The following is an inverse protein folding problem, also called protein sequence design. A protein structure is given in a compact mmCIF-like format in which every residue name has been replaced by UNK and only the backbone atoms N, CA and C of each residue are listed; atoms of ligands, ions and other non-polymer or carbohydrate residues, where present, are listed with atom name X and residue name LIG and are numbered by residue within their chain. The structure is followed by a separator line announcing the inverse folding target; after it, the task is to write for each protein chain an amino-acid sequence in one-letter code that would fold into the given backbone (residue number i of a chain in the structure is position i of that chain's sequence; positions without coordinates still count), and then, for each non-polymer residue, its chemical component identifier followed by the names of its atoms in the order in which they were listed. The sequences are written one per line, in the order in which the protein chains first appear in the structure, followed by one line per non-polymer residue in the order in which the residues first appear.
data_IF_348531525935
#
_entry.id   IF_348531525935
#
_cell.length_a   1.000
_cell.length_b   1.000
_cell.length_c   1.000
_cell.angle_alpha   90.00
_cell.angle_beta   90.00
_cell.angle_gamma   90.00
#
_symmetry.space_group_name_H-M   'P 1'
#
loop_
_entity.id
_entity.type
_entity.pdbx_description
1 polymer ?
#
# COMPACT_ATOMS: atom_id res chain seq x y z
N UNK A 1 -27.52 -24.25 -4.89
CA UNK A 1 -25.85 -25.10 -4.44
C UNK A 1 -25.15 -24.70 -5.62
N UNK A 2 -24.45 -23.51 -5.27
CA UNK A 2 -23.34 -22.80 -6.16
C UNK A 2 -22.57 -23.74 -6.48
N UNK A 3 -22.34 -24.35 -7.76
CA UNK A 3 -20.90 -25.23 -8.10
C UNK A 3 -19.72 -24.42 -7.67
N UNK A 4 -19.03 -24.33 -6.69
CA UNK A 4 -17.53 -23.51 -6.78
C UNK A 4 -16.14 -24.10 -7.65
N UNK A 5 -16.55 -23.83 -8.95
CA UNK A 5 -15.61 -24.31 -9.96
C UNK A 5 -14.44 -23.57 -10.28
N UNK A 6 -14.19 -22.20 -9.93
CA UNK A 6 -13.33 -21.04 -9.87
C UNK A 6 -12.12 -20.81 -9.01
N UNK A 7 -11.35 -21.39 -9.17
CA UNK A 7 -10.32 -21.51 -8.54
C UNK A 7 -9.45 -19.86 -8.50
N UNK A 8 -9.90 -19.01 -7.86
CA UNK A 8 -9.30 -17.26 -7.95
C UNK A 8 -7.91 -17.42 -7.98
N UNK A 9 -7.35 -18.62 -6.81
CA UNK A 9 -5.61 -18.55 -6.92
C UNK A 9 -5.45 -18.92 -8.42
N UNK A 10 -5.75 -20.25 -9.00
CA UNK A 10 -5.27 -20.66 -10.04
C UNK A 10 -5.83 -19.62 -11.56
N UNK A 11 -6.46 -18.76 -11.21
CA UNK A 11 -6.57 -17.79 -12.30
C UNK A 11 -5.61 -16.56 -11.86
N UNK A 12 -5.38 -16.38 -10.77
CA UNK A 12 -4.24 -14.90 -10.26
C UNK A 12 -2.98 -15.68 -10.87
N UNK A 13 -2.46 -16.91 -10.85
CA UNK A 13 -1.41 -17.48 -11.18
C UNK A 13 -1.03 -17.52 -12.60
N UNK A 14 -2.28 -18.05 -13.16
CA UNK A 14 -2.26 -18.34 -14.76
C UNK A 14 -2.43 -16.94 -15.16
N UNK A 15 -3.04 -15.73 -14.71
CA UNK A 15 -2.96 -14.63 -15.18
C UNK A 15 -1.74 -13.63 -15.46
N UNK A 16 -0.57 -14.65 -14.99
CA UNK A 16 0.61 -13.90 -14.58
C UNK A 16 1.10 -14.26 -16.01
N UNK A 17 0.74 -13.30 -17.33
CA UNK A 17 1.39 -13.35 -18.67
C UNK A 17 2.90 -12.64 -18.30
N UNK A 18 3.49 -13.76 -18.66
CA UNK A 18 4.96 -13.52 -19.02
C UNK A 18 5.52 -12.78 -20.13
N UNK A 19 5.74 -11.50 -20.52
CA UNK A 19 5.64 -10.84 -21.76
C UNK A 19 6.73 -11.52 -22.63
N UNK A 20 6.42 -11.72 -24.22
CA UNK A 20 7.29 -12.17 -25.16
C UNK A 20 9.23 -11.91 -24.58
N UNK A 21 8.75 -10.72 -24.30
CA UNK A 21 10.36 -10.33 -24.24
C UNK A 21 11.18 -11.19 -23.08
N UNK A 22 10.32 -11.11 -21.62
CA UNK A 22 11.06 -11.65 -20.36
C UNK A 22 10.58 -13.18 -20.57
N UNK A 23 10.14 -13.81 -21.50
CA UNK A 23 9.80 -15.25 -21.55
C UNK A 23 11.50 -15.55 -22.34
N UNK A 24 11.70 -14.95 -23.81
CA UNK A 24 12.91 -15.12 -24.22
C UNK A 24 14.01 -14.99 -23.62
N UNK A 25 14.06 -14.04 -22.52
CA UNK A 25 15.39 -13.84 -21.91
C UNK A 25 15.74 -14.84 -21.01
N UNK A 26 14.18 -15.82 -20.11
CA UNK A 26 14.06 -16.63 -19.53
C UNK A 26 15.17 -17.75 -20.02
N UNK A 27 14.73 -18.26 -21.48
CA UNK A 27 14.54 -19.59 -22.19
C UNK A 27 16.72 -19.69 -22.13
N UNK A 28 17.00 -18.06 -22.60
CA UNK A 28 18.12 -17.52 -23.08
C UNK A 28 18.94 -17.80 -21.62
N UNK A 29 18.80 -17.95 -20.61
CA UNK A 29 19.64 -17.72 -19.66
C UNK A 29 19.78 -16.95 -19.00
N UNK A 30 19.48 -15.17 -19.53
CA UNK A 30 19.93 -13.99 -19.04
C UNK A 30 19.12 -13.57 -17.86
N UNK A 31 20.36 -12.93 -17.10
CA UNK A 31 20.14 -12.30 -15.73
C UNK A 31 19.10 -11.13 -15.82
N UNK A 32 17.52 -11.10 -15.25
CA UNK A 32 16.25 -10.19 -15.53
C UNK A 32 16.55 -9.31 -14.91
N UNK A 33 16.98 -9.20 -13.82
CA UNK A 33 17.37 -8.63 -12.49
C UNK A 33 18.37 -8.29 -11.77
N UNK A 34 19.25 -7.15 -11.39
CA UNK A 34 20.12 -7.03 -10.50
C UNK A 34 19.26 -6.24 -9.57
N UNK A 35 18.60 -6.53 -8.36
CA UNK A 35 18.10 -5.79 -7.42
C UNK A 35 19.35 -4.75 -6.46
N UNK A 36 19.62 -3.32 -6.83
CA UNK A 36 19.85 -2.47 -6.18
C UNK A 36 19.17 -1.51 -5.68
N UNK A 37 19.28 -0.56 -4.25
CA UNK A 37 20.07 -2.01 -3.45
C UNK A 37 18.51 -3.31 -3.22
N UNK A 38 19.12 -4.19 -2.25
CA UNK A 38 18.77 -5.54 -2.58
C UNK A 38 17.18 -4.62 -1.46
N UNK A 39 16.28 -5.74 -1.81
CA UNK A 39 15.34 -5.45 -0.80
C UNK A 39 15.48 -6.50 0.13
N UNK A 40 15.09 -6.43 1.17
CA UNK A 40 15.05 -7.77 2.31
C UNK A 40 13.81 -7.62 3.37
N UNK A 41 13.07 -8.60 3.18
CA UNK A 41 11.46 -9.18 3.07
C UNK A 41 11.44 -9.04 4.68
N UNK A 42 11.29 -8.10 5.59
CA UNK A 42 10.71 -8.53 7.10
C UNK A 42 9.29 -8.94 7.42
N UNK A 43 9.53 -10.02 8.31
CA UNK A 43 8.46 -10.64 8.56
C UNK A 43 7.77 -10.49 9.77
N UNK A 44 6.13 -9.89 9.76
CA UNK A 44 6.03 -9.43 10.93
C UNK A 44 4.85 -10.37 11.34
N UNK A 45 4.49 -11.19 12.51
CA UNK A 45 3.88 -12.30 12.92
C UNK A 45 3.38 -11.69 14.57
N UNK A 46 2.46 -11.81 15.38
CA UNK A 46 2.59 -12.59 16.65
C UNK A 46 3.66 -13.50 17.25
N UNK A 47 3.13 -13.17 18.63
CA UNK A 47 4.24 -14.27 19.52
C UNK A 47 3.46 -15.71 18.70
N UNK A 48 4.53 -16.82 18.41
CA UNK A 48 4.13 -18.03 18.37
C UNK A 48 3.21 -18.58 16.70
N UNK A 49 2.72 -17.15 15.89
CA UNK A 49 2.29 -17.06 14.76
C UNK A 49 3.39 -17.11 13.48
N UNK A 50 4.34 -17.61 13.43
CA UNK A 50 5.29 -17.48 12.62
C UNK A 50 4.92 -18.56 11.47
N UNK A 51 4.70 -17.90 10.37
CA UNK A 51 4.66 -19.39 8.95
C UNK A 51 5.99 -20.16 9.51
N UNK A 52 4.89 -21.67 9.39
CA UNK A 52 5.61 -22.67 8.96
C UNK A 52 5.41 -23.39 7.50
N UNK A 53 6.06 -23.60 7.01
CA UNK A 53 5.76 -24.43 5.57
C UNK A 53 6.13 -25.98 5.66
N UNK A 54 5.63 -26.92 5.51
CA UNK A 54 5.08 -28.47 5.87
C UNK A 54 4.88 -29.19 4.89
N UNK A 55 5.07 -30.53 4.46
CA UNK A 55 4.68 -31.28 3.20
C UNK A 55 3.52 -31.72 4.40
N UNK A 56 2.22 -32.02 3.24
CA UNK A 56 1.05 -32.52 4.08
C UNK A 56 1.66 -34.01 4.54
N UNK A 57 2.53 -34.79 4.12
CA UNK A 57 3.10 -35.88 4.40
C UNK A 57 4.07 -35.96 5.70
N UNK A 58 4.15 -34.77 6.44
CA UNK A 58 5.01 -34.76 7.76
C UNK A 58 4.47 -34.89 8.77
N UNK A 59 4.50 -35.45 9.91
CA UNK A 59 3.80 -35.98 10.74
C UNK A 59 3.50 -34.77 11.83
N UNK A 60 2.60 -34.47 12.44
CA UNK A 60 2.15 -33.07 13.30
C UNK A 60 3.15 -33.05 14.09
N UNK A 61 3.75 -33.90 15.05
CA UNK A 61 4.67 -33.95 15.72
C UNK A 61 6.69 -33.20 15.52
N UNK A 62 6.55 -33.35 14.48
CA UNK A 62 8.05 -33.06 14.08
C UNK A 62 8.04 -31.83 12.85
N UNK A 63 6.61 -31.26 12.56
CA UNK A 63 6.41 -30.12 12.25
C UNK A 63 6.05 -29.43 13.18
N UNK A 64 5.40 -29.45 14.38
CA UNK A 64 5.61 -29.29 15.79
C UNK A 64 7.17 -28.66 16.09
N UNK A 65 7.79 -29.79 16.32
CA UNK A 65 8.89 -29.48 16.57
C UNK A 65 10.03 -28.36 15.84
N UNK A 66 9.61 -29.10 14.44
CA UNK A 66 10.52 -27.90 13.60
C UNK A 66 10.04 -26.27 14.10
N UNK A 67 8.75 -26.32 14.08
CA UNK A 67 8.10 -24.98 14.15
C UNK A 67 8.44 -24.04 15.46
N UNK A 68 8.38 -24.89 16.45
CA UNK A 68 8.99 -24.30 18.01
C UNK A 68 10.82 -24.11 17.95
N UNK A 69 11.41 -24.47 16.34
CA UNK A 69 12.80 -23.66 16.63
C UNK A 69 13.20 -23.26 15.46
N UNK A 70 11.72 -22.80 14.79
CA UNK A 70 11.95 -22.04 14.14
C UNK A 70 12.21 -20.17 14.12
N UNK A 71 13.44 -19.67 13.47
CA UNK A 71 13.84 -18.42 13.96
C UNK A 71 13.13 -17.68 12.83
N UNK A 72 12.02 -16.70 12.77
CA UNK A 72 12.16 -15.62 11.97
C UNK A 72 12.53 -14.47 12.05
N UNK A 73 12.49 -13.49 11.23
CA UNK A 73 13.55 -12.27 11.02
C UNK A 73 13.35 -11.23 12.14
N UNK A 74 11.86 -11.25 12.60
CA UNK A 74 11.65 -10.21 13.61
C UNK A 74 12.35 -11.20 14.98
N UNK A 75 12.04 -12.54 15.24
CA UNK A 75 12.22 -13.38 16.45
C UNK A 75 13.73 -12.98 16.60
N UNK A 76 14.72 -13.56 15.46
CA UNK A 76 15.89 -13.15 15.61
C UNK A 76 16.69 -11.83 15.82
N UNK A 77 16.11 -10.86 15.11
CA UNK A 77 16.03 -9.02 15.48
C UNK A 77 16.27 -8.97 16.85
N UNK A 78 15.16 -9.40 17.56
CA UNK A 78 14.97 -9.76 18.99
C UNK A 78 16.20 -10.15 20.04
N UNK A 79 15.70 -11.47 18.84
CA UNK A 79 17.29 -12.29 20.03
C UNK A 79 19.47 -11.69 19.92
N UNK A 80 19.25 -10.75 18.97
CA UNK A 80 20.44 -10.04 18.50
C UNK A 80 20.74 -9.09 19.38
N UNK A 81 19.67 -8.17 19.30
CA UNK A 81 19.45 -7.07 20.53
C UNK A 81 19.55 -7.55 22.07
N UNK A 82 19.35 -8.74 22.36
CA UNK A 82 19.19 -9.53 23.75
C UNK A 82 20.48 -10.24 23.70
N UNK A 83 21.33 -10.48 23.00
CA UNK A 83 22.79 -10.63 23.18
C UNK A 83 23.75 -9.69 23.11
N UNK A 84 23.17 -8.55 22.42
CA UNK A 84 24.25 -7.32 22.44
C UNK A 84 23.74 -5.99 22.33
N UNK A 85 23.91 -6.00 24.22
CA UNK A 85 22.36 -4.46 24.55
C UNK A 85 23.06 -2.98 24.41
N UNK A 86 24.65 -2.84 23.79
CA UNK A 86 25.37 -1.89 23.96
C UNK A 86 25.24 -1.29 22.56
N UNK A 87 24.83 -2.35 21.76
CA UNK A 87 24.97 -2.24 20.27
C UNK A 87 23.89 -0.75 20.07
N UNK A 88 24.32 0.60 18.52
CA UNK A 88 23.28 1.23 18.46
C UNK A 88 21.93 0.75 17.96
N UNK A 89 20.76 1.43 18.43
CA UNK A 89 19.68 0.90 18.35
C UNK A 89 18.74 1.57 16.86
N UNK A 90 18.63 0.68 16.34
CA UNK A 90 17.02 1.06 14.96
C UNK A 90 16.31 -0.05 15.14
N UNK A 91 15.37 0.83 14.01
CA UNK A 91 13.95 0.27 13.97
C UNK A 91 14.19 -1.24 12.92
N UNK A 92 13.20 -1.67 13.15
CA UNK A 92 12.91 -3.31 12.61
C UNK A 92 13.50 -2.80 10.75
N UNK A 93 12.77 -1.61 10.69
CA UNK A 93 12.97 -1.34 8.95
C UNK A 93 14.34 -0.77 8.78
N UNK A 94 14.85 -0.53 9.52
CA UNK A 94 16.29 0.09 9.61
C UNK A 94 17.04 -0.83 9.45
N UNK A 95 16.97 -1.52 10.26
CA UNK A 95 17.98 -3.19 10.57
C UNK A 95 18.66 -3.35 9.26
N UNK A 96 18.01 -3.76 8.25
CA UNK A 96 18.98 -4.66 6.95
C UNK A 96 19.79 -3.61 6.34
N UNK A 97 19.76 -2.47 6.79
CA UNK A 97 21.07 -1.70 5.93
C UNK A 97 22.10 -1.35 6.87
N UNK A 98 22.25 -2.31 8.14
CA UNK A 98 23.30 -2.10 8.87
C UNK A 98 23.87 -3.90 8.98
N UNK A 99 22.71 -4.55 8.89
CA UNK A 99 22.91 -6.28 8.83
C UNK A 99 22.54 -7.27 7.85
N UNK A 100 22.77 -8.09 7.43
CA UNK A 100 22.57 -9.17 6.35
C UNK A 100 21.75 -10.28 7.08
N UNK A 101 20.64 -10.99 6.69
CA UNK A 101 19.94 -12.20 7.12
C UNK A 101 20.38 -13.13 6.16
N UNK A 102 20.88 -13.62 7.19
CA UNK A 102 21.66 -15.27 6.32
C UNK A 102 19.91 -16.76 6.22
N UNK A 103 19.44 -17.09 5.31
CA UNK A 103 18.35 -17.77 4.90
C UNK A 103 18.48 -18.92 5.64
N UNK A 104 19.48 -19.57 5.52
CA UNK A 104 19.78 -21.11 5.70
C UNK A 104 20.47 -21.30 7.69
N UNK A 105 20.59 -20.26 7.98
CA UNK A 105 21.39 -20.12 9.33
C UNK A 105 20.02 -19.39 10.43
N UNK A 106 18.97 -18.76 9.89
CA UNK A 106 18.37 -18.00 10.34
C UNK A 106 19.07 -16.90 11.01
N UNK A 107 20.12 -16.18 11.19
CA UNK A 107 20.94 -15.51 11.75
C UNK A 107 21.03 -13.72 11.00
N UNK A 108 21.39 -12.87 11.92
CA UNK A 108 21.52 -11.68 11.43
C UNK A 108 22.59 -12.02 11.79
N UNK A 109 23.68 -11.25 10.61
CA UNK A 109 25.65 -10.70 10.56
C UNK A 109 25.38 -9.23 10.40
N UNK A 110 26.22 -8.75 10.96
CA UNK A 110 26.92 -7.49 10.42
C UNK A 110 27.34 -7.41 8.78
N UNK A 111 26.96 -5.87 8.34
CA UNK A 111 27.02 -6.48 6.78
C UNK A 111 28.24 -5.52 6.54
N UNK A 112 29.40 -5.93 5.61
CA UNK A 112 30.15 -5.74 5.71
C UNK A 112 30.65 -4.88 4.28
N UNK A 113 29.45 -4.39 2.91
CA UNK A 113 29.57 -4.08 2.30
C UNK A 113 27.87 -3.58 1.88
N UNK A 114 27.81 -2.79 0.74
CA UNK A 114 26.56 -2.60 0.30
C UNK A 114 25.08 -2.01 1.11
N UNK A 115 24.10 -1.24 0.70
CA UNK A 115 22.87 -1.13 1.57
C UNK A 115 21.82 -1.72 0.96
N UNK A 116 20.94 -2.16 1.99
CA UNK A 116 19.72 -3.18 1.64
C UNK A 116 18.82 -2.34 2.24
N UNK A 117 17.23 -2.19 1.57
CA UNK A 117 15.71 -1.74 2.22
C UNK A 117 15.35 -2.87 3.32
N UNK A 118 15.06 -3.04 4.40
CA UNK A 118 14.10 -3.31 4.71
C UNK A 118 12.44 -3.38 4.41
N UNK A 119 11.48 -3.95 3.93
CA UNK A 119 9.98 -3.91 3.63
C UNK A 119 9.70 -4.75 4.69
N UNK A 120 8.75 -4.33 5.39
CA UNK A 120 7.45 -4.74 6.41
C UNK A 120 6.49 -5.07 5.37
N UNK A 121 5.67 -6.39 5.63
CA UNK A 121 4.39 -6.48 4.88
C UNK A 121 3.35 -5.40 5.74
N UNK A 122 2.49 -5.12 4.53
CA UNK A 122 1.58 -4.54 4.89
C UNK A 122 0.62 -5.43 5.60
N UNK A 123 0.25 -4.80 6.97
CA UNK A 123 -0.23 -5.26 7.95
C UNK A 123 -1.94 -3.63 7.83
N UNK A 124 -3.51 -4.43 7.14
CA UNK A 124 -3.91 -3.17 6.96
C UNK A 124 -4.44 -3.42 8.75
N UNK A 125 -5.21 -2.12 9.00
CA UNK A 125 -5.79 -1.89 10.73
C UNK A 125 -7.00 -3.23 10.92
N UNK A 126 -7.61 -3.68 10.07
CA UNK A 126 -8.66 -4.89 9.98
C UNK A 126 -7.69 -6.27 10.56
N UNK A 127 -6.29 -6.14 10.49
CA UNK A 127 -5.39 -7.27 11.03
C UNK A 127 -5.06 -7.08 12.53
N UNK A 128 -6.01 -6.06 13.23
CA UNK A 128 -6.21 -5.71 14.44
C UNK A 128 -4.87 -5.99 15.11
N UNK A 129 -4.37 -7.08 16.35
CA UNK A 129 -3.12 -6.47 16.95
C UNK A 129 -1.39 -6.60 16.28
N UNK A 130 -1.94 -7.54 15.11
CA UNK A 130 -0.65 -7.16 13.83
C UNK A 130 -0.32 -6.03 13.31
N UNK A 131 -1.82 -5.19 13.16
CA UNK A 131 -1.52 -3.99 12.64
C UNK A 131 -0.48 -2.86 13.66
N UNK A 132 -1.44 -2.73 14.97
CA UNK A 132 -0.52 -2.07 16.06
C UNK A 132 0.82 -2.51 16.13
N UNK A 133 1.41 -3.80 16.37
CA UNK A 133 2.40 -4.73 16.13
C UNK A 133 3.56 -4.03 14.94
N UNK A 134 3.03 -3.74 13.92
CA UNK A 134 3.52 -3.54 12.66
C UNK A 134 4.32 -2.10 12.96
N UNK A 135 2.97 -0.90 13.49
CA UNK A 135 2.91 0.20 14.22
C UNK A 135 4.54 0.79 15.29
N UNK A 136 3.96 0.02 16.35
CA UNK A 136 5.31 -0.15 16.96
C UNK A 136 6.96 -0.50 16.67
N UNK A 137 6.76 -1.38 15.45
CA UNK A 137 8.23 -1.85 14.63
C UNK A 137 8.95 -0.63 13.56
N UNK A 138 8.27 0.27 13.38
CA UNK A 138 7.94 1.34 12.61
C UNK A 138 8.62 2.46 13.60
N UNK A 139 8.71 2.55 15.12
CA UNK A 139 8.62 3.51 16.23
C UNK A 139 9.88 2.93 17.33
N UNK A 140 9.79 1.60 17.08
CA UNK A 140 10.85 1.32 18.72
C UNK A 140 12.10 0.67 18.22
N UNK A 141 13.03 1.45 18.74
CA UNK A 141 14.42 1.09 18.35
C UNK A 141 15.03 -0.20 19.29
N UNK A 142 15.82 -0.63 18.27
CA UNK A 142 16.68 -2.05 19.11
C UNK A 142 15.53 -3.00 20.71
N UNK A 143 14.26 -3.54 20.46
CA UNK A 143 13.24 -3.93 20.90
C UNK A 143 14.31 -5.47 21.38
N UNK A 144 13.90 -6.12 22.17
CA UNK A 144 14.80 -6.97 23.19
C UNK A 144 13.76 -8.18 22.94
N UNK A 145 12.72 -8.07 22.75
CA UNK A 145 11.20 -9.33 22.71
C UNK A 145 9.89 -8.30 22.19
N UNK A 146 9.03 -8.99 22.26
CA UNK A 146 7.37 -8.77 21.96
C UNK A 146 6.87 -8.34 23.13
N UNK A 147 7.56 -8.41 24.70
CA UNK A 147 6.94 -7.61 25.74
C UNK A 147 8.18 -6.13 25.34
N UNK A 148 9.12 -6.60 25.27
CA UNK A 148 9.24 -4.76 25.39
C UNK A 148 8.99 -3.62 24.06
N UNK A 149 8.38 -4.46 22.74
CA UNK A 149 7.97 -3.37 22.04
C UNK A 149 6.51 -2.99 23.16
N UNK A 150 5.94 -3.76 23.97
CA UNK A 150 4.48 -3.20 24.55
C UNK A 150 4.95 -2.59 26.28
N UNK A 151 6.22 -2.32 26.17
CA UNK A 151 6.72 -1.47 27.45
C UNK A 151 7.29 -0.44 27.23
N UNK A 152 5.88 0.57 27.94
CA UNK A 152 5.81 2.46 27.31
C UNK A 152 6.35 2.65 29.35
N UNK A 153 7.88 3.28 29.20
CA UNK A 153 8.17 4.12 30.46
C UNK A 153 8.07 2.92 31.54
N UNK A 154 8.42 2.20 31.54
CA UNK A 154 8.49 0.71 32.25
C UNK A 154 7.00 -0.29 32.64
N UNK A 155 6.21 0.63 31.65
CA UNK A 155 4.76 -0.30 32.07
C UNK A 155 4.68 -1.23 31.16
N UNK A 156 4.52 -2.45 31.12
CA UNK A 156 4.34 -3.55 30.31
C UNK A 156 3.09 -3.33 29.79
N UNK A 157 2.24 -3.19 28.90
CA UNK A 157 0.81 -2.86 28.40
C UNK A 157 0.50 -4.52 27.93
N UNK A 158 -0.83 -4.94 28.02
CA UNK A 158 -1.72 -6.22 28.50
C UNK A 158 -1.75 -6.36 26.50
N UNK A 159 -1.79 -5.22 25.48
CA UNK A 159 -2.28 -4.86 24.03
C UNK A 159 -0.73 -4.32 23.35
N UNK A 160 -0.50 -4.50 21.89
CA UNK A 160 -0.13 -3.98 21.37
C UNK A 160 -0.74 -2.50 20.71
N UNK A 161 -2.32 -2.60 20.57
CA UNK A 161 -3.04 -1.66 20.90
C UNK A 161 -2.69 -0.53 21.91
N UNK A 162 -2.87 -0.46 23.20
CA UNK A 162 -2.46 -0.14 24.34
C UNK A 162 -0.80 0.29 24.32
N UNK A 163 -0.48 -0.10 23.82
CA UNK A 163 0.97 0.31 24.03
C UNK A 163 1.54 1.36 22.49
N UNK A 164 0.56 1.44 21.52
CA UNK A 164 0.29 2.29 20.72
C UNK A 164 -0.48 3.38 21.65
N UNK A 165 -1.53 3.65 22.03
CA UNK A 165 -2.60 4.42 22.78
C UNK A 165 -0.83 5.21 23.98
N UNK A 166 -0.37 4.50 24.56
CA UNK A 166 0.21 5.40 25.75
C UNK A 166 1.66 5.60 25.10
N UNK A 167 2.21 5.37 23.98
CA UNK A 167 3.25 6.09 22.93
C UNK A 167 2.36 7.33 22.62
N UNK A 168 1.36 7.51 22.51
CA UNK A 168 0.52 8.53 21.56
C UNK A 168 0.52 8.13 20.17
N UNK A 169 0.75 7.10 19.58
CA UNK A 169 0.71 6.75 18.19
C UNK A 169 -1.03 6.29 17.94
N UNK A 170 -1.85 6.47 18.95
CA UNK A 170 -3.24 6.42 18.86
C UNK A 170 -3.97 7.53 20.20
N UNK A 171 -4.66 7.55 19.14
CA UNK A 171 -5.70 8.46 20.55
C UNK A 171 -7.07 7.09 21.30
N UNK A 172 -6.89 7.72 22.42
CA UNK A 172 -7.83 6.86 23.29
C UNK A 172 -9.23 7.31 23.45
N UNK A 173 -9.81 5.99 23.12
CA UNK A 173 -11.59 5.97 23.20
C UNK A 173 -12.10 6.27 24.84
N UNK A 174 -10.65 5.42 25.69
CA UNK A 174 -11.44 5.04 27.34
C UNK A 174 -12.63 6.20 28.05
N UNK A 175 -11.67 7.64 27.72
CA UNK A 175 -12.63 9.33 27.82
C UNK A 175 -14.19 8.64 27.91
N UNK A 176 -14.86 8.19 26.54
CA UNK A 176 -16.49 8.07 26.53
C UNK A 176 -16.73 7.08 26.76
N UNK A 177 -15.91 5.68 26.94
CA UNK A 177 -16.00 4.40 27.71
C UNK A 177 -16.25 4.98 29.01
N UNK A 178 -15.70 5.52 29.56
CA UNK A 178 -15.82 5.34 31.27
C UNK A 178 -17.10 6.36 31.47
N UNK A 179 -17.31 7.28 30.40
CA UNK A 179 -18.59 8.09 30.46
C UNK A 179 -19.85 7.40 29.90
N UNK A 180 -19.86 6.35 29.25
CA UNK A 180 -20.94 5.91 29.24
C UNK A 180 -21.24 4.73 29.91
N UNK A 181 -20.21 3.93 30.74
CA UNK A 181 -20.14 3.27 31.78
C UNK A 181 -20.58 3.67 33.51
N UNK A 182 -20.13 4.87 33.60
CA UNK A 182 -20.40 5.65 34.92
C UNK A 182 -22.42 6.71 34.77
N UNK A 183 -22.95 6.64 33.24
CA UNK A 183 -23.85 7.16 32.85
C UNK A 183 -25.06 5.71 33.37
N UNK A 184 -24.44 4.08 32.70
CA UNK A 184 -25.47 3.07 32.94
C UNK A 184 -25.72 2.93 34.03
N UNK A 185 -24.66 3.60 35.61
CA UNK A 185 -25.07 2.95 36.73
C UNK A 185 -26.67 4.06 37.15
N UNK A 186 -26.72 5.11 36.22
CA UNK A 186 -27.46 5.71 36.65
C UNK A 186 -28.41 6.58 36.17
N UNK A 187 -28.84 6.46 34.85
CA UNK A 187 -29.63 6.46 33.33
C UNK A 187 -30.46 5.35 32.48
N UNK A 188 -31.72 5.99 32.19
CA UNK A 188 -32.61 5.15 31.81
C UNK A 188 -32.08 4.52 30.43
N UNK A 189 -32.52 3.42 29.87
CA UNK A 189 -32.07 2.96 28.55
C UNK A 189 -31.86 3.78 26.95
N UNK A 190 -33.33 4.55 27.41
CA UNK A 190 -33.45 5.43 26.39
C UNK A 190 -32.41 6.95 26.47
N UNK A 191 -31.84 7.40 28.09
CA UNK A 191 -30.98 8.20 28.39
C UNK A 191 -29.75 7.65 27.81
N UNK A 192 -29.61 6.99 27.87
CA UNK A 192 -28.05 6.09 27.35
C UNK A 192 -27.96 5.69 26.04
N UNK A 193 -28.85 5.66 25.02
CA UNK A 193 -28.82 5.54 23.82
C UNK A 193 -29.46 7.08 23.56
N UNK A 194 -29.70 7.84 23.68
CA UNK A 194 -29.42 9.59 23.45
C UNK A 194 -27.67 9.95 23.79
N UNK A 195 -27.19 9.02 24.95
CA UNK A 195 -26.04 9.83 25.92
C UNK A 195 -25.13 9.09 24.41
N UNK A 196 -24.70 8.11 24.17
CA UNK A 196 -24.41 6.97 23.02
C UNK A 196 -24.44 7.67 21.76
N UNK A 197 -25.65 8.52 21.24
CA UNK A 197 -26.04 9.59 20.05
C UNK A 197 -25.03 10.59 20.51
N UNK A 198 -25.05 11.23 21.23
CA UNK A 198 -24.59 12.87 21.63
C UNK A 198 -23.11 12.51 21.67
N UNK A 199 -22.01 11.37 22.32
CA UNK A 199 -21.11 10.82 21.63
C UNK A 199 -20.99 10.62 20.37
N UNK A 200 -21.57 9.70 19.89
CA UNK A 200 -21.52 9.90 18.11
C UNK A 200 -21.60 11.55 17.70
N UNK A 201 -22.40 12.09 17.66
CA UNK A 201 -22.47 13.23 17.46
C UNK A 201 -22.33 14.58 17.11
N UNK A 202 -21.36 14.40 18.59
CA UNK A 202 -19.81 15.62 18.45
C UNK A 202 -18.84 15.22 18.10
N UNK A 203 -18.72 13.77 17.80
CA UNK A 203 -17.49 13.72 16.82
C UNK A 203 -18.06 13.26 15.43
N UNK A 204 -18.89 14.02 14.85
CA UNK A 204 -19.56 13.70 13.21
C UNK A 204 -19.22 12.22 12.72
N UNK A 205 -19.07 11.36 13.52
CA UNK A 205 -18.58 9.84 13.34
C UNK A 205 -19.62 8.86 12.37
N UNK A 206 -20.77 9.25 12.96
CA UNK A 206 -21.95 8.29 12.32
C UNK A 206 -22.34 8.38 10.35
N UNK A 207 -22.51 9.98 10.17
CA UNK A 207 -22.75 10.71 9.37
C UNK A 207 -21.95 10.18 8.49
N UNK A 208 -20.41 10.68 8.92
CA UNK A 208 -19.40 10.29 7.73
C UNK A 208 -19.13 9.13 7.26
N UNK A 209 -18.92 8.04 9.01
CA UNK A 209 -19.10 6.84 8.16
C UNK A 209 -19.88 6.20 7.80
N UNK A 210 -21.85 6.58 7.39
CA UNK A 210 -22.32 6.22 6.19
C UNK A 210 -21.88 6.79 5.10
N UNK A 211 -21.05 8.02 4.95
CA UNK A 211 -20.43 8.40 3.56
C UNK A 211 -19.39 7.29 3.39
N UNK A 212 -18.71 6.99 4.15
CA UNK A 212 -17.46 6.24 3.90
C UNK A 212 -17.97 4.63 3.54
N UNK A 213 -19.21 4.20 4.09
CA UNK A 213 -19.74 2.66 3.98
C UNK A 213 -20.67 3.08 2.42
N UNK A 214 -21.25 3.99 2.34
CA UNK A 214 -22.08 4.30 0.92
C UNK A 214 -21.05 3.97 -0.34
N UNK A 215 -19.77 4.75 0.30
CA UNK A 215 -18.53 4.81 -0.57
C UNK A 215 -17.95 3.19 -0.81
N UNK A 216 -17.31 2.47 -0.11
CA UNK A 216 -17.58 1.02 0.34
C UNK A 216 -18.09 -0.15 -0.64
N UNK A 217 -19.32 0.71 -0.47
CA UNK A 217 -20.56 -0.47 -1.57
C UNK A 217 -20.30 -0.08 -3.03
N UNK A 218 -20.29 0.86 -3.04
CA UNK A 218 -20.22 1.40 -4.41
C UNK A 218 -19.25 0.75 -5.41
N UNK A 219 -17.97 0.47 -4.60
CA UNK A 219 -16.79 -0.57 -5.24
C UNK A 219 -17.42 -2.35 -5.33
N UNK A 220 -18.67 -2.35 -5.09
CA UNK A 220 -19.59 -3.08 -5.41
C UNK A 220 -20.66 -3.14 -6.12
N UNK A 221 -20.57 -2.05 -6.99
CA UNK A 221 -21.78 -1.19 -7.56
C UNK A 221 -23.55 -1.42 -7.16
N UNK A 222 -23.06 -1.14 -4.92
CA UNK A 222 -24.10 -1.00 -4.39
C UNK A 222 -24.21 0.17 -4.16
N UNK A 223 -25.37 0.48 -2.88
CA UNK A 223 -25.28 1.68 -2.22
C UNK A 223 -26.30 1.12 -1.26
N UNK A 224 -26.16 2.46 0.01
CA UNK A 224 -27.02 2.03 1.04
C UNK A 224 -28.36 1.82 0.94
N UNK A 225 -29.15 2.46 -0.23
CA UNK A 225 -30.28 2.24 -0.67
C UNK A 225 -30.82 0.86 -0.99
N UNK A 226 -29.88 0.03 -0.79
CA UNK A 226 -29.93 -1.30 -1.49
C UNK A 226 -29.99 -2.54 -0.16
N UNK A 227 -30.11 -1.45 0.63
CA UNK A 227 -29.99 -2.21 2.05
C UNK A 227 -30.95 -1.62 3.13
N UNK A 228 -32.52 -1.57 2.29
CA UNK A 228 -33.69 -0.92 3.81
C UNK A 228 -33.57 -1.66 4.90
N UNK A 229 -33.17 -0.65 6.23
CA UNK A 229 -33.89 0.20 6.85
C UNK A 229 -32.52 0.82 6.90
N UNK A 230 -31.60 0.87 5.95
CA UNK A 230 -30.33 1.69 6.24
C UNK A 230 -30.41 3.22 6.44
N UNK A 231 -30.24 4.14 7.16
CA UNK A 231 -29.99 5.56 7.15
C UNK A 231 -29.00 6.38 6.14
N UNK A 232 -29.50 7.26 5.32
CA UNK A 232 -28.49 7.78 4.50
C UNK A 232 -27.88 9.03 5.18
N UNK A 233 -26.18 9.36 4.54
CA UNK A 233 -25.68 10.59 5.29
C UNK A 233 -26.73 11.89 4.82
N UNK A 234 -26.86 12.67 6.02
CA UNK A 234 -27.36 14.04 5.69
C UNK A 234 -26.47 15.28 5.07
N UNK A 235 -25.06 14.82 5.69
CA UNK A 235 -23.92 16.32 5.50
C UNK A 235 -23.55 15.71 3.99
N UNK A 236 -22.87 17.05 3.19
CA UNK A 236 -22.12 17.04 2.14
C UNK A 236 -21.11 16.99 2.33
N UNK A 237 -20.68 15.79 2.99
CA UNK A 237 -19.13 15.11 3.07
C UNK A 237 -17.87 15.45 2.20
N UNK A 238 -18.81 15.23 0.25
CA UNK A 238 -17.71 14.98 -0.44
C UNK A 238 -17.34 16.94 -0.74
N UNK A 239 -17.99 17.70 -0.25
CA UNK A 239 -17.72 19.48 -0.14
C UNK A 239 -16.16 19.49 1.19
N UNK A 240 -16.62 18.65 2.16
CA UNK A 240 -16.45 19.12 3.48
C UNK A 240 -14.66 18.06 3.35
N UNK A 241 -14.65 17.32 3.01
CA UNK A 241 -13.12 16.35 3.15
C UNK A 241 -12.74 16.41 1.54
N UNK A 242 -13.62 16.87 0.49
CA UNK A 242 -12.89 16.99 -1.01
C UNK A 242 -12.75 15.14 -0.85
N UNK A 243 -12.10 15.24 -2.52
CA UNK A 243 -11.77 13.84 -3.34
C UNK A 243 -10.63 12.86 -2.67
N UNK A 244 -11.04 12.19 -1.60
CA UNK A 244 -9.72 11.59 -1.07
C UNK A 244 -8.56 11.22 -2.20
N UNK A 245 -8.80 10.65 -3.37
CA UNK A 245 -7.74 10.58 -4.03
C UNK A 245 -7.02 11.61 -4.83
N UNK A 246 -7.65 12.71 -4.74
CA UNK A 246 -6.89 13.96 -5.09
C UNK A 246 -6.30 14.45 -3.82
N UNK A 247 -6.74 14.13 -2.64
CA UNK A 247 -5.42 14.52 -1.63
C UNK A 247 -4.49 13.28 -0.55
N UNK A 248 -4.72 12.30 -1.43
CA UNK A 248 -3.69 11.43 -1.29
C UNK A 248 -2.18 11.26 -2.55
N UNK A 249 -2.77 12.17 -3.68
CA UNK A 249 -1.77 12.73 -4.78
C UNK A 249 -1.62 14.07 -4.28
N UNK A 250 -2.07 14.57 -3.86
CA UNK A 250 -1.30 15.96 -3.16
C UNK A 250 -0.57 15.76 -2.12
N UNK A 251 -0.81 14.70 -1.41
CA UNK A 251 0.65 14.70 -0.25
C UNK A 251 1.59 14.38 -0.83
N UNK A 252 1.64 13.63 -1.97
CA UNK A 252 2.77 12.76 -2.31
C UNK A 252 3.41 14.09 -3.30
N UNK A 253 2.75 15.59 -3.45
CA UNK A 253 3.36 16.64 -4.00
C UNK A 253 3.76 17.41 -2.89
N UNK A 254 3.06 17.23 -1.79
CA UNK A 254 4.37 17.74 -0.35
C UNK A 254 5.11 17.28 -0.30
N UNK A 255 5.57 15.85 -0.60
CA UNK A 255 6.51 15.17 -0.04
C UNK A 255 7.72 15.42 -1.21
N UNK A 256 7.23 16.01 -2.32
CA UNK A 256 8.13 15.89 -3.68
C UNK A 256 8.65 17.23 -3.36
N UNK A 257 8.12 17.97 -2.64
CA UNK A 257 8.50 19.38 -2.34
C UNK A 257 9.28 19.90 -1.43
N UNK A 258 9.38 18.81 0.20
CA UNK A 258 9.67 18.87 1.22
C UNK A 258 11.37 18.09 0.63
N UNK A 259 11.29 16.88 0.12
CA UNK A 259 12.96 16.43 -0.92
C UNK A 259 13.17 17.29 -1.04
N UNK A 260 14.63 17.96 -0.08
CA UNK A 260 14.92 18.54 -0.57
C UNK A 260 16.47 18.07 -1.51
N UNK A 261 15.88 16.87 -2.45
CA UNK A 261 16.93 15.95 -3.30
C UNK A 261 17.13 16.73 -4.66
N UNK A 262 17.70 17.00 -5.13
CA UNK A 262 17.32 17.64 -6.69
C UNK A 262 16.86 16.31 -7.32
N UNK A 263 16.18 16.43 -7.94
CA UNK A 263 15.49 15.26 -9.10
C UNK A 263 16.82 15.00 -10.12
N UNK A 264 17.22 13.94 -9.89
CA UNK A 264 18.63 13.53 -10.37
C UNK A 264 18.32 13.97 -12.42
N UNK A 265 17.84 14.66 -12.73
CA UNK A 265 17.82 14.94 -14.13
C UNK A 265 19.33 15.01 -14.27
N UNK A 266 20.23 15.89 -13.62
CA UNK A 266 21.72 15.59 -13.95
C UNK A 266 22.50 14.03 -14.22
N UNK A 267 21.97 13.17 -13.76
CA UNK A 267 22.21 11.47 -13.86
C UNK A 267 21.56 11.03 -14.87
N UNK A 268 20.54 11.54 -15.58
CA UNK A 268 19.91 11.09 -16.77
C UNK A 268 21.27 10.99 -18.24
N UNK A 269 21.02 10.17 -18.89
CA UNK A 269 22.11 9.81 -20.09
C UNK A 269 21.65 10.34 -20.84
N UNK A 270 21.68 10.87 -22.12
CA UNK A 270 21.52 11.41 -23.00
C UNK A 270 20.09 11.26 -23.80
N UNK A 271 19.67 10.31 -24.13
CA UNK A 271 18.51 9.10 -24.42
C UNK A 271 16.61 9.75 -23.37
N UNK A 272 17.45 9.56 -22.50
CA UNK A 272 16.67 9.61 -21.14
C UNK A 272 16.26 11.14 -20.87
N UNK A 273 17.55 12.25 -21.06
CA UNK A 273 17.14 13.11 -21.15
C UNK A 273 16.77 13.81 -22.24
N UNK A 274 17.04 12.99 -23.61
CA UNK A 274 15.56 13.76 -24.24
C UNK A 274 14.27 13.48 -24.68
N UNK A 275 13.85 12.47 -23.82
CA UNK A 275 12.85 11.88 -23.25
C UNK A 275 12.00 12.72 -22.15
N UNK A 276 13.11 13.40 -21.14
CA UNK A 276 12.83 13.94 -20.42
C UNK A 276 12.20 15.18 -20.64
N UNK A 277 12.93 16.30 -21.87
CA UNK A 277 12.68 17.32 -22.07
C UNK A 277 11.16 17.16 -22.64
N UNK A 278 11.47 16.18 -23.37
CA UNK A 278 10.28 16.03 -24.30
C UNK A 278 8.92 16.10 -23.99
N UNK A 279 9.20 15.63 -22.90
CA UNK A 279 7.90 14.83 -21.74
C UNK A 279 7.37 15.90 -21.17
N UNK A 280 8.29 16.83 -20.37
CA UNK A 280 8.20 17.63 -19.55
C UNK A 280 7.44 18.81 -20.49
N UNK A 281 8.44 19.08 -21.48
CA UNK A 281 7.80 20.33 -21.97
C UNK A 281 6.22 19.99 -23.14
N UNK A 282 6.31 19.04 -23.26
CA UNK A 282 5.01 18.97 -23.65
C UNK A 282 3.63 18.71 -22.40
N UNK A 283 3.98 18.38 -21.26
CA UNK A 283 3.00 18.57 -20.02
C UNK A 283 2.93 19.78 -19.20
N UNK A 284 3.63 20.71 -19.54
CA UNK A 284 3.82 22.37 -19.07
C UNK A 284 3.20 23.33 -20.06
N UNK A 285 3.77 22.68 -22.09
CA UNK A 285 2.81 23.67 -22.50
C UNK A 285 1.64 23.06 -23.05
N UNK A 286 1.04 21.97 -21.96
CA UNK A 286 -0.46 21.30 -22.23
C UNK A 286 -0.61 21.07 -23.88
N UNK A 287 0.03 20.30 -24.33
CA UNK A 287 -0.10 19.42 -25.82
C UNK A 287 -0.85 18.52 -25.90
N UNK A 288 -0.94 17.89 -24.99
CA UNK A 288 -1.94 16.70 -24.72
C UNK A 288 -1.16 15.50 -25.66
N UNK A 289 0.06 15.35 -26.00
CA UNK A 289 0.79 14.43 -26.50
C UNK A 289 0.95 13.26 -26.18
N UNK A 290 0.75 12.23 -26.31
CA UNK A 290 1.14 10.80 -26.12
C UNK A 290 2.77 10.55 -26.76
N UNK A 291 3.37 9.64 -25.49
CA UNK A 291 4.31 8.97 -25.75
C UNK A 291 4.79 7.57 -25.54
N UNK A 292 5.52 6.67 -26.15
CA UNK A 292 5.72 5.62 -25.98
C UNK A 292 7.43 5.35 -25.94
N UNK A 293 7.78 5.14 -24.64
CA UNK A 293 9.06 5.14 -24.53
C UNK A 293 9.75 3.64 -24.31
N UNK A 294 10.51 3.48 -25.30
CA UNK A 294 11.07 2.23 -25.79
C UNK A 294 12.56 2.19 -25.39
N UNK A 295 13.29 1.38 -24.43
CA UNK A 295 13.79 0.68 -23.97
C UNK A 295 14.33 -0.66 -23.25
N UNK A 296 15.46 -1.10 -23.58
CA UNK A 296 15.72 -2.61 -23.12
C UNK A 296 15.45 -2.55 -21.42
N UNK A 297 15.96 -3.93 -20.79
CA UNK A 297 15.33 -4.02 -19.70
C UNK A 297 16.87 -3.47 -18.84
N UNK A 298 16.62 -2.83 -17.84
CA UNK A 298 17.77 -1.95 -16.96
C UNK A 298 18.17 -0.82 -17.30
N UNK A 299 17.84 -0.19 -18.91
CA UNK A 299 18.25 0.88 -18.87
C UNK A 299 17.43 1.69 -18.41
N UNK A 300 17.03 1.55 -17.12
CA UNK A 300 16.56 2.93 -16.31
C UNK A 300 15.24 3.97 -16.36
N UNK A 301 13.96 2.93 -17.25
CA UNK A 301 12.74 3.36 -17.68
C UNK A 301 12.00 4.32 -16.31
N UNK A 302 12.00 3.10 -15.50
CA UNK A 302 11.23 3.62 -13.95
C UNK A 302 11.95 4.84 -13.14
N UNK A 303 13.13 5.04 -13.74
CA UNK A 303 13.82 6.10 -13.23
C UNK A 303 13.49 7.30 -13.65
N UNK A 304 13.60 6.95 -15.16
CA UNK A 304 12.68 8.12 -16.00
C UNK A 304 11.34 8.43 -15.29
N UNK A 305 10.90 7.48 -14.99
CA UNK A 305 9.28 7.98 -15.12
C UNK A 305 8.96 8.82 -13.65
N UNK A 306 9.93 8.14 -12.73
CA UNK A 306 9.72 8.65 -11.51
C UNK A 306 10.31 10.18 -11.45
N UNK A 307 11.53 10.02 -12.21
CA UNK A 307 12.30 11.40 -12.47
C UNK A 307 11.04 12.45 -12.93
N UNK A 308 10.60 12.85 -13.95
CA UNK A 308 9.24 12.92 -14.62
C UNK A 308 7.97 13.84 -13.90
N UNK A 309 7.43 12.50 -13.12
CA UNK A 309 6.59 12.62 -12.13
C UNK A 309 6.96 13.22 -10.79
N UNK A 310 8.03 13.41 -10.46
CA UNK A 310 8.64 14.24 -9.41
C UNK A 310 8.43 15.38 -9.43
N UNK A 311 9.10 15.82 -10.78
CA UNK A 311 9.43 17.23 -11.40
C UNK A 311 7.89 17.67 -11.50
N UNK A 312 6.91 16.75 -11.97
CA UNK A 312 5.66 17.69 -12.33
C UNK A 312 5.21 17.91 -10.84
N UNK A 313 5.16 16.96 -9.95
CA UNK A 313 4.30 17.29 -8.43
C UNK A 313 5.40 18.59 -8.25
N UNK A 314 6.67 18.88 -8.00
CA UNK A 314 7.04 19.78 -7.68
C UNK A 314 6.34 21.42 -7.90
N UNK A 315 5.63 21.05 -9.27
CA UNK A 315 4.67 22.26 -9.90
C UNK A 315 3.41 22.05 -9.26
N UNK A 316 2.95 21.26 -8.65
CA UNK A 316 1.81 21.06 -8.00
C UNK A 316 0.50 20.32 -9.12
N UNK A 317 1.33 19.45 -10.24
CA UNK A 317 0.65 19.28 -10.73
C UNK A 317 0.53 17.03 -10.15
N UNK A 318 -1.17 17.33 -10.65
CA UNK A 318 -1.48 15.55 -10.56
C UNK A 318 -1.04 14.94 -11.48
N UNK A 319 0.00 13.51 -11.43
CA UNK A 319 0.59 12.57 -11.79
C UNK A 319 0.16 11.20 -11.43
N UNK A 320 -1.02 10.86 -12.19
CA UNK A 320 -1.06 9.50 -12.03
C UNK A 320 -0.28 8.47 -12.55
N UNK A 321 0.98 7.37 -11.78
CA UNK A 321 1.58 6.59 -11.72
C UNK A 321 0.58 5.26 -11.24
N UNK A 322 0.78 4.57 -12.94
CA UNK A 322 0.18 3.07 -12.80
C UNK A 322 1.18 2.08 -13.51
N UNK A 323 1.44 0.81 -13.09
CA UNK A 323 1.80 -0.22 -13.49
C UNK A 323 0.74 -1.61 -14.01
N UNK A 324 1.37 -1.92 -14.81
CA UNK A 324 -0.09 -3.31 -15.45
C UNK A 324 -0.12 -4.70 -13.95
N UNK A 325 1.27 -4.30 -13.42
CA UNK A 325 1.24 -5.41 -12.11
C UNK A 325 1.30 -5.09 -10.84
N UNK A 326 1.06 -5.78 -9.72
CA UNK A 326 1.32 -5.05 -8.33
C UNK A 326 2.98 -4.60 -8.10
N UNK A 327 3.94 -5.67 -8.53
CA UNK A 327 4.88 -5.69 -8.29
C UNK A 327 5.87 -4.35 -8.96
N UNK A 328 5.75 -4.26 -10.29
CA UNK A 328 5.66 -3.41 -11.26
C UNK A 328 5.49 -1.79 -10.19
N UNK A 329 4.22 -1.47 -9.89
CA UNK A 329 3.45 -0.59 -9.20
C UNK A 329 4.11 0.07 -8.15
N UNK A 330 4.88 -0.47 -7.20
CA UNK A 330 5.87 -0.34 -6.31
C UNK A 330 6.99 -0.14 -6.07
N UNK A 331 7.56 0.10 -7.43
CA UNK A 331 8.31 0.85 -8.47
C UNK A 331 8.59 2.52 -8.61
N UNK A 332 7.26 2.41 -8.73
CA UNK A 332 6.37 4.05 -8.94
C UNK A 332 6.53 4.47 -8.23
N UNK A 333 6.51 5.89 -7.74
CA UNK A 333 6.57 7.03 -6.46
C UNK A 333 4.86 7.05 -6.77
N UNK A 334 4.11 6.70 -5.72
CA UNK A 334 2.78 6.73 -5.36
C UNK A 334 2.00 5.74 -6.59
N UNK A 335 2.74 4.63 -7.08
CA UNK A 335 2.30 3.59 -7.66
C UNK A 335 0.82 2.78 -7.59
N UNK A 336 0.23 2.58 -8.46
CA UNK A 336 -0.76 1.40 -8.38
C UNK A 336 -1.18 0.72 -9.37
N UNK A 337 -1.71 -0.01 -9.24
CA UNK A 337 -2.01 -1.15 -10.25
C UNK A 337 -3.37 -0.54 -11.54
N UNK A 338 -2.70 -0.41 -12.89
CA UNK A 338 -3.64 -0.13 -13.48
C UNK A 338 -5.20 -0.68 -13.84
N UNK A 339 -5.59 -2.33 -13.43
CA UNK A 339 -6.53 -1.99 -13.18
C UNK A 339 -7.03 -1.29 -11.72
N UNK A 340 -6.57 -1.53 -10.68
CA UNK A 340 -7.62 -0.91 -9.76
C UNK A 340 -7.71 0.91 -10.04
N UNK A 341 -6.58 1.41 -10.67
CA UNK A 341 -6.60 2.59 -10.66
C UNK A 341 -7.69 3.17 -11.47
N UNK A 342 -7.76 2.34 -12.82
CA UNK A 342 -8.81 2.47 -13.68
C UNK A 342 -10.23 1.65 -13.60
N UNK A 343 -10.37 1.00 -12.85
CA UNK A 343 -11.25 0.24 -12.60
C UNK A 343 -11.42 -0.46 -13.99
N UNK A 344 -10.57 -1.55 -14.47
CA UNK A 344 -10.81 -2.16 -15.77
C UNK A 344 -11.22 -3.80 -15.23
N UNK A 345 -12.21 -3.96 -16.19
CA UNK A 345 -12.87 -5.23 -15.75
C UNK A 345 -12.03 -6.36 -15.90
N UNK A 346 -12.30 -7.43 -15.41
CA UNK A 346 -11.21 -8.63 -15.50
C UNK A 346 -11.34 -9.36 -16.75
N UNK A 347 -12.84 -9.61 -17.01
CA UNK A 347 -12.77 -10.33 -18.36
C UNK A 347 -13.46 -8.87 -18.88
N UNK A 348 -12.47 -8.90 -20.16
CA UNK A 348 -12.07 -7.52 -20.65
C UNK A 348 -12.72 -7.96 -22.46
N UNK A 349 -13.01 -7.19 -23.06
CA UNK A 349 -14.00 -7.83 -24.37
C UNK A 349 -13.52 -6.54 -25.32
N UNK A 350 -13.72 -6.57 -26.47
CA UNK A 350 -13.38 -5.46 -27.62
C UNK A 350 -14.61 -4.27 -27.32
N UNK A 351 -15.40 -4.22 -26.86
CA UNK A 351 -16.85 -3.69 -26.57
C UNK A 351 -16.45 -2.81 -24.96
N UNK A 352 -15.34 -3.31 -24.19
CA UNK A 352 -15.49 -3.68 -22.57
C UNK A 352 -15.20 -1.43 -22.07
N UNK A 353 -15.44 -1.17 -21.26
CA UNK A 353 -15.47 -0.25 -20.30
C UNK A 353 -14.81 -0.17 -18.90
N UNK A 354 -14.63 0.93 -18.50
CA UNK A 354 -13.84 1.27 -17.36
C UNK A 354 -15.30 0.96 -16.19
N UNK A 355 -15.20 0.60 -15.56
CA UNK A 355 -16.27 0.42 -14.39
C UNK A 355 -16.35 1.67 -13.07
N UNK A 356 -15.63 2.78 -13.74
CA UNK A 356 -15.81 3.84 -12.58
C UNK A 356 -17.27 4.83 -13.97
N UNK A 357 -18.17 5.34 -13.43
CA UNK A 357 -18.74 6.11 -13.58
C UNK A 357 -18.36 7.48 -13.67
N UNK A 358 -19.10 8.49 -14.88
CA UNK A 358 -18.92 10.37 -15.10
C UNK A 358 -18.57 11.04 -13.47
N UNK A 359 -19.77 10.63 -12.89
CA UNK A 359 -19.63 11.76 -11.34
C UNK A 359 -18.68 10.73 -10.16
N UNK A 360 -17.88 9.91 -10.53
CA UNK A 360 -17.23 9.36 -9.82
C UNK A 360 -15.81 10.48 -9.36
N UNK A 361 -15.54 10.03 -7.59
CA UNK A 361 -14.60 10.59 -7.44
C UNK A 361 -12.97 9.86 -8.55
N UNK A 362 -13.13 8.78 -9.36
CA UNK A 362 -11.62 8.32 -10.24
C UNK A 362 -11.98 9.00 -11.44
N UNK A 363 -13.35 9.55 -11.72
CA UNK A 363 -13.30 10.55 -12.61
C UNK A 363 -13.01 12.14 -12.41
N UNK A 364 -12.99 12.24 -11.12
CA UNK A 364 -12.53 14.01 -10.77
C UNK A 364 -11.12 13.66 -10.87
N UNK A 365 -10.29 12.97 -9.90
CA UNK A 365 -9.46 12.55 -9.84
C UNK A 365 -8.82 12.86 -11.41
N UNK A 366 -9.27 12.47 -12.31
CA UNK A 366 -8.75 12.49 -13.90
C UNK A 366 -9.01 14.22 -14.47
N UNK A 367 -10.22 14.70 -13.98
CA UNK A 367 -10.07 15.79 -14.69
C UNK A 367 -8.99 17.18 -13.82
N UNK A 368 -8.46 16.57 -12.75
CA UNK A 368 -7.47 17.00 -12.16
C UNK A 368 -6.20 16.79 -12.74
N UNK A 369 -5.87 15.13 -13.14
CA UNK A 369 -4.77 14.47 -13.41
C UNK A 369 -4.05 15.57 -14.56
N UNK A 370 -2.73 15.76 -14.71
CA UNK A 370 -2.17 16.79 -16.38
C UNK A 370 -1.02 15.53 -16.82
N UNK A 371 -0.56 13.89 -16.05
CA UNK A 371 0.16 12.89 -16.71
C UNK A 371 -0.42 11.78 -16.24
N UNK A 372 -0.47 11.00 -16.77
CA UNK A 372 -0.65 9.34 -16.81
C UNK A 372 1.09 8.88 -17.30
N UNK A 373 1.26 7.97 -16.35
CA UNK A 373 2.80 6.83 -16.36
C UNK A 373 2.12 5.80 -16.09
N UNK A 374 1.94 5.05 -17.65
CA UNK A 374 1.75 3.50 -17.72
C UNK A 374 2.93 2.34 -17.60
N UNK A 375 3.34 2.26 -16.60
CA UNK A 375 4.95 1.14 -16.45
C UNK A 375 4.21 -0.15 -16.87
N UNK A 376 5.20 -0.85 -17.94
CA UNK A 376 4.84 -2.25 -18.33
C UNK A 376 3.37 -2.26 -19.11
N UNK A 377 2.98 -1.67 -19.96
CA UNK A 377 1.84 -0.99 -20.72
C UNK A 377 1.92 -2.25 -21.62
N UNK A 378 3.02 -3.01 -22.31
CA UNK A 378 2.88 -3.90 -23.22
C UNK A 378 2.81 -5.50 -22.71
N UNK A 379 1.91 -5.89 -21.45
CA UNK A 379 2.12 -6.77 -20.63
C UNK A 379 0.24 -6.54 -20.42
N UNK A 380 -0.04 -5.91 -20.92
CA UNK A 380 -1.39 -5.54 -20.74
C UNK A 380 -2.19 -6.22 -21.99
N UNK A 381 -3.30 -6.51 -22.39
CA UNK A 381 -4.31 -7.34 -23.03
C UNK A 381 -4.75 -5.51 -23.67
N UNK A 382 -4.70 -5.50 -25.26
CA UNK A 382 -5.13 -4.25 -25.96
C UNK A 382 -6.47 -3.89 -25.43
N UNK A 383 -7.15 -4.67 -25.47
CA UNK A 383 -8.57 -4.27 -24.92
C UNK A 383 -8.83 -3.81 -23.82
N UNK A 384 -7.78 -3.84 -22.92
CA UNK A 384 -7.78 -3.29 -21.39
C UNK A 384 -7.12 -1.45 -21.65
N UNK A 385 -6.15 -1.52 -22.48
CA UNK A 385 -5.46 -0.15 -22.79
C UNK A 385 -6.70 0.10 -24.06
N UNK A 386 -7.50 0.02 -24.61
CA UNK A 386 -9.06 0.27 -25.68
C UNK A 386 -9.83 0.51 -24.05
N UNK A 387 -10.29 -0.18 -23.53
CA UNK A 387 -11.28 0.47 -22.23
C UNK A 387 -11.02 1.27 -21.81
N UNK A 388 -9.63 1.81 -21.47
CA UNK A 388 -9.36 2.81 -20.95
C UNK A 388 -9.37 4.19 -21.57
N UNK A 389 -8.93 4.14 -22.88
CA UNK A 389 -9.19 5.19 -24.00
C UNK A 389 -10.67 5.55 -24.26
N UNK A 390 -11.41 4.67 -24.06
CA UNK A 390 -13.11 4.80 -24.47
C UNK A 390 -13.44 5.74 -23.49
N UNK A 391 -13.36 5.30 -22.17
CA UNK A 391 -13.67 5.74 -21.05
C UNK A 391 -13.43 6.85 -20.82
N UNK A 392 -12.22 7.54 -21.10
CA UNK A 392 -11.55 8.63 -20.87
C UNK A 392 -12.12 9.65 -22.05
N UNK A 393 -12.24 9.17 -23.06
CA UNK A 393 -12.64 10.10 -23.93
C UNK A 393 -14.50 10.34 -23.58
N UNK A 394 -15.09 9.29 -23.78
CA UNK A 394 -17.00 9.28 -23.01
C UNK A 394 -16.85 10.20 -22.11
N UNK A 395 -15.90 10.64 -21.17
CA UNK A 395 -16.15 11.31 -19.89
C UNK A 395 -15.72 12.65 -20.14
N UNK A 396 -14.72 12.89 -21.40
CA UNK A 396 -13.77 14.16 -21.19
C UNK A 396 -12.99 14.67 -20.66
N UNK A 397 -11.84 13.21 -19.90
CA UNK A 397 -10.94 13.37 -18.91
C UNK A 397 -9.69 13.92 -18.89
N UNK A 398 -9.28 13.90 -20.37
CA UNK A 398 -7.77 14.25 -20.99
C UNK A 398 -7.57 14.32 -22.41
N UNK A 399 -8.48 14.88 -22.91
CA UNK A 399 -8.20 15.16 -24.07
C UNK A 399 -8.76 16.68 -24.61
#
# INVERSE_FOLDING_TARGET
MVSGGDNEIQQYLDARYIGPPEAACRIFGHRLHDEVPTVVRLEVHLPGMHRCIFNPSESLETIRARGAHQKSTITAFFSWYASNKDAPKYTYQEFPQHFTWNKTTKIWTPRVSGFAIGRMYFASPNCGERFYLHLLLTVVKGPTSFECLRTVENVVHNTFKSACVARGLLEDDDEWVQCLQEAAVMKTGYQLRRLFSIILTQAQIEDYGLYLLNHLLQESSKTLLDFPPMPQPNENWSAVVGNRLIVEYRQLQIEAQQAHAPFNVHCLNSGQRTAYDAITSSVFENKGTMFFLNGGAGTGKTVLYNTIAGKCRTLGHIVVSVASSGIASLLLTGGRTAHSTFCIPLDVMEDSFCGFKKQSIQAELFRETKLIIWDEVPMQHRYCVEAVDRTLRLYNLLY
#
